data_IF_107427800262
#
_entry.id   IF_107427800262
#
_cell.length_a   1.000
_cell.length_b   1.000
_cell.length_c   1.000
_cell.angle_alpha   90.00
_cell.angle_beta   90.00
_cell.angle_gamma   90.00
#
_symmetry.space_group_name_H-M   'P 1'
#
loop_
_entity.id
_entity.type
_entity.pdbx_description
1 polymer ?
#
# COMPACT_ATOMS: atom_id res chain seq x y z
N UNK A 1 -5.38 5.12 -10.96
CA UNK A 1 -4.21 5.80 -10.06
C UNK A 1 -2.96 5.19 -10.66
N UNK A 2 -1.75 5.88 -10.41
CA UNK A 2 -0.36 5.72 -10.69
C UNK A 2 0.19 6.09 -9.56
N UNK A 3 0.63 4.83 -9.10
CA UNK A 3 2.06 4.82 -8.17
C UNK A 3 3.32 4.19 -8.24
N UNK A 4 4.23 5.02 -7.89
CA UNK A 4 5.92 5.05 -7.99
C UNK A 4 6.31 5.05 -6.82
N UNK A 5 7.11 3.70 -6.48
CA UNK A 5 7.74 4.06 -5.48
C UNK A 5 9.22 3.62 -5.63
N UNK A 6 10.19 4.89 -5.35
CA UNK A 6 11.96 4.34 -5.46
C UNK A 6 12.20 2.76 -5.01
N UNK A 7 13.15 2.49 -5.33
CA UNK A 7 13.74 1.04 -5.41
C UNK A 7 13.94 1.31 -2.92
N UNK A 8 14.85 2.27 -2.63
CA UNK A 8 15.26 2.27 -1.43
C UNK A 8 13.34 1.94 -0.85
N UNK A 9 12.98 3.12 -0.98
CA UNK A 9 11.65 2.74 -0.32
C UNK A 9 10.92 1.05 -0.26
N UNK A 10 10.85 0.60 -1.56
CA UNK A 10 10.23 -0.57 -1.32
C UNK A 10 11.03 -1.50 -0.77
N UNK A 11 12.08 -1.29 -0.55
CA UNK A 11 13.07 -2.27 0.58
C UNK A 11 12.80 -2.06 2.09
N UNK A 12 13.05 -0.22 2.25
CA UNK A 12 12.63 -0.32 3.66
C UNK A 12 11.36 0.10 4.46
N UNK A 13 10.38 -0.18 3.10
CA UNK A 13 8.84 -0.71 4.02
C UNK A 13 8.52 -1.92 3.36
N UNK A 14 9.34 -3.04 2.62
CA UNK A 14 9.27 -4.35 2.45
C UNK A 14 7.51 -4.23 1.48
N UNK A 15 7.78 -3.70 0.57
CA UNK A 15 6.77 -3.24 -0.33
C UNK A 15 7.26 -4.70 -1.43
N UNK A 16 6.48 -5.40 -1.43
CA UNK A 16 6.24 -6.19 -2.49
C UNK A 16 5.99 -5.91 -3.76
N UNK A 17 6.77 -5.59 -4.68
CA UNK A 17 6.36 -4.92 -5.96
C UNK A 17 5.82 -6.07 -6.89
N UNK A 18 6.11 -7.15 -7.25
CA UNK A 18 5.33 -8.00 -7.60
C UNK A 18 3.52 -8.32 -7.48
N UNK A 19 3.19 -8.50 -5.90
CA UNK A 19 2.83 -8.54 -5.62
C UNK A 19 1.65 -7.10 -5.41
N UNK A 20 2.13 -6.00 -5.97
CA UNK A 20 1.23 -4.46 -6.30
C UNK A 20 0.87 -4.40 -7.76
N UNK A 21 1.42 -5.06 -8.66
CA UNK A 21 1.44 -5.47 -9.99
C UNK A 21 0.52 -6.18 -10.08
N UNK A 22 0.36 -7.07 -9.38
CA UNK A 22 -0.87 -8.79 -9.60
C UNK A 22 -1.87 -7.83 -8.83
N UNK A 23 -1.99 -7.24 -8.07
CA UNK A 23 -2.99 -6.44 -7.55
C UNK A 23 -3.86 -5.60 -8.51
N UNK A 24 -2.91 -4.27 -8.81
CA UNK A 24 -3.01 -3.69 -9.69
C UNK A 24 -3.76 -4.31 -11.14
N UNK A 25 -3.47 -5.80 -11.83
CA UNK A 25 -4.30 -5.70 -12.69
C UNK A 25 -5.39 -6.89 -12.46
N UNK A 26 -5.61 -7.65 -11.32
CA UNK A 26 -6.58 -8.03 -10.80
C UNK A 26 -7.83 -7.13 -10.10
N UNK A 27 -7.56 -6.29 -9.21
CA UNK A 27 -8.52 -5.84 -8.29
C UNK A 27 -9.25 -4.35 -8.99
N UNK A 28 -10.42 -4.18 -8.64
CA UNK A 28 -10.39 -2.47 -8.81
C UNK A 28 -10.42 -1.90 -7.32
N UNK A 29 -9.89 -0.73 -8.00
CA UNK A 29 -9.77 0.46 -7.04
C UNK A 29 -10.74 1.36 -7.36
N UNK A 30 -10.91 2.38 -6.10
CA UNK A 30 -11.48 3.60 -6.64
C UNK A 30 -10.72 4.92 -5.62
N UNK A 31 -11.14 5.87 -5.45
CA UNK A 31 -10.52 7.11 -4.54
C UNK A 31 -10.73 6.80 -3.34
N UNK A 32 -11.56 6.21 -3.29
CA UNK A 32 -11.60 5.64 -1.39
C UNK A 32 -10.42 4.65 -0.62
N UNK A 33 -10.06 4.50 -1.48
CA UNK A 33 -8.43 3.82 -1.04
C UNK A 33 -7.51 4.68 -1.15
N UNK A 34 -7.49 5.86 -1.06
CA UNK A 34 -6.53 6.88 -1.88
C UNK A 34 -6.09 7.56 0.09
N UNK A 35 -7.12 7.47 0.61
CA UNK A 35 -6.72 8.27 2.16
C UNK A 35 -6.00 7.20 2.98
N UNK A 36 -6.43 6.19 3.23
CA UNK A 36 -5.62 5.08 4.28
C UNK A 36 -4.77 4.68 3.61
N UNK A 37 -4.13 4.42 2.23
CA UNK A 37 -3.41 3.75 1.51
C UNK A 37 -1.97 5.32 1.61
N UNK A 38 -2.45 6.50 1.92
CA UNK A 38 -0.92 7.17 2.23
C UNK A 38 -1.03 7.81 3.43
N UNK A 39 -1.69 7.35 4.44
CA UNK A 39 -1.46 6.92 6.03
C UNK A 39 -0.29 5.93 6.08
N UNK A 40 -1.22 4.76 5.50
CA UNK A 40 -0.33 3.31 5.41
C UNK A 40 1.16 3.81 5.02
N UNK A 41 1.56 4.62 3.55
CA UNK A 41 2.89 5.09 3.25
C UNK A 41 3.81 5.86 4.15
N UNK A 42 2.70 6.59 5.43
CA UNK A 42 3.88 7.82 6.22
C UNK A 42 3.90 7.38 7.05
N UNK A 43 3.39 6.17 7.82
CA UNK A 43 3.79 5.35 8.94
C UNK A 43 2.62 6.20 9.99
N UNK A 44 1.34 6.77 9.70
CA UNK A 44 1.01 7.65 10.58
C UNK A 44 0.10 6.67 11.37
N UNK A 45 0.15 6.27 12.04
CA UNK A 45 -1.26 6.23 13.49
C UNK A 45 -2.40 6.85 13.81
N UNK A 46 -3.64 6.73 13.51
CA UNK A 46 -4.24 6.82 13.76
C UNK A 46 -5.83 6.18 13.98
N UNK A 47 -7.29 6.42 14.47
CA UNK A 47 -8.22 5.66 14.47
C UNK A 47 -8.54 5.52 13.26
N UNK A 48 -8.38 6.76 12.24
CA UNK A 48 -8.91 6.52 11.04
C UNK A 48 -8.72 5.95 10.13
N UNK A 49 -7.52 5.18 10.23
CA UNK A 49 -6.64 4.29 8.94
C UNK A 49 -7.71 3.05 9.20
N UNK A 50 -8.10 2.53 7.83
CA UNK A 50 -8.82 1.66 7.50
C UNK A 50 -7.75 0.41 6.37
N UNK A 51 -7.35 -0.40 7.04
CA UNK A 51 -6.38 -1.51 6.80
C UNK A 51 -7.06 -1.98 5.23
N UNK A 52 -8.45 -1.88 5.30
CA UNK A 52 -9.30 -2.94 4.22
C UNK A 52 -8.97 -1.49 3.01
N UNK A 53 -8.96 -0.23 3.26
CA UNK A 53 -8.61 0.75 2.36
C UNK A 53 -7.15 1.09 1.92
N UNK A 54 -6.37 0.27 2.44
CA UNK A 54 -5.17 0.78 1.99
C UNK A 54 -4.72 -0.59 1.10
N UNK A 55 -4.28 -0.41 0.13
CA UNK A 55 -3.72 -1.05 -1.23
C UNK A 55 -2.57 -1.38 -0.97
N UNK A 56 -1.75 -0.83 -0.22
CA UNK A 56 -0.03 -1.27 -0.02
C UNK A 56 -0.02 -2.74 0.98
N UNK A 57 -1.37 -2.79 2.06
CA UNK A 57 -1.26 -3.48 3.04
C UNK A 57 -1.25 -4.73 2.92
N UNK A 58 -1.81 -5.36 1.90
CA UNK A 58 -2.02 -6.98 1.49
C UNK A 58 -0.38 -7.31 0.77
N UNK A 59 0.32 -6.69 0.51
CA UNK A 59 1.59 -6.43 -0.31
C UNK A 59 3.05 -5.94 0.33
N UNK A 60 2.58 -5.95 1.92
CA UNK A 60 3.83 -5.61 2.61
C UNK A 60 4.14 -6.64 3.64
N UNK A 61 5.58 -7.25 3.26
CA UNK A 61 5.37 -7.87 3.99
C UNK A 61 5.47 -8.34 5.80
N UNK A 62 4.54 -8.78 6.43
CA UNK A 62 4.26 -8.68 7.55
C UNK A 62 5.94 -8.81 8.08
N UNK A 63 6.41 -8.20 8.82
CA UNK A 63 7.57 -8.25 9.94
C UNK A 63 7.17 -8.73 10.76
N UNK A 64 7.62 -10.20 10.98
CA UNK A 64 7.98 -10.81 12.53
C UNK A 64 7.70 -9.99 14.02
#
# INVERSE_FOLDING_TARGET
MLLWLSEDYQKRYQVDQNCLQKQAQTQHYSQDNLFSTLLGLTGVETKYYQAADDILQTCRRVSE
#
